data_IF_449440049970
#
_entry.id   IF_449440049970
#
_cell.length_a   1.000
_cell.length_b   1.000
_cell.length_c   1.000
_cell.angle_alpha   90.00
_cell.angle_beta   90.00
_cell.angle_gamma   90.00
#
_symmetry.space_group_name_H-M   'P 1'
#
loop_
_entity.id
_entity.type
_entity.pdbx_description
1 polymer ?
#
# COMPACT_ATOMS: atom_id res chain seq x y z
N UNK A 1 -10.30 53.78 -1.06
CA UNK A 1 -9.43 52.63 -1.92
C UNK A 1 -9.15 51.50 -0.96
N UNK A 2 -9.85 50.57 -0.83
CA UNK A 2 -9.52 49.05 -0.09
C UNK A 2 -9.33 47.95 -0.91
N UNK A 3 -8.32 47.37 -0.21
CA UNK A 3 -7.59 46.32 -1.06
C UNK A 3 -7.97 44.86 -0.27
N UNK A 4 -8.73 43.86 -1.69
CA UNK A 4 -9.02 42.61 -1.44
C UNK A 4 -7.55 41.96 -1.06
N UNK A 5 -7.54 41.10 -0.22
CA UNK A 5 -6.47 40.23 -0.17
C UNK A 5 -6.59 38.82 -0.44
N UNK A 6 -6.27 38.64 -1.40
CA UNK A 6 -5.58 37.54 -1.98
C UNK A 6 -6.04 35.79 -1.23
N UNK A 7 -7.18 35.71 -2.43
CA UNK A 7 -7.33 34.07 -2.77
C UNK A 7 -6.17 33.38 -2.44
N UNK A 8 -5.58 32.85 -2.14
CA UNK A 8 -4.93 31.63 -2.50
C UNK A 8 -5.32 30.20 -3.21
N UNK A 9 -5.90 30.50 -4.05
CA UNK A 9 -6.59 28.88 -4.63
C UNK A 9 -5.09 27.76 -4.82
N UNK A 10 -5.12 27.47 -3.98
CA UNK A 10 -3.83 26.37 -4.26
C UNK A 10 -4.69 25.30 -4.70
N UNK A 11 -4.42 25.16 -6.13
CA UNK A 11 -4.90 24.54 -7.19
C UNK A 11 -3.67 23.22 -7.09
N UNK A 12 -4.95 22.06 -5.76
CA UNK A 12 -4.14 20.79 -5.97
C UNK A 12 -4.35 20.06 -7.71
N UNK A 13 -2.82 19.77 -7.68
CA UNK A 13 -2.63 19.11 -8.98
C UNK A 13 -2.75 17.52 -9.13
N UNK A 14 -4.29 17.50 -9.16
CA UNK A 14 -4.57 16.36 -9.33
C UNK A 14 -3.99 15.72 -10.31
N UNK A 15 -2.86 14.94 -10.45
CA UNK A 15 -2.14 14.06 -11.11
C UNK A 15 -2.77 12.72 -10.72
N UNK A 16 -3.78 12.18 -11.39
CA UNK A 16 -4.63 11.15 -10.48
C UNK A 16 -3.67 9.73 -10.04
N UNK A 17 -3.60 9.60 -8.97
CA UNK A 17 -3.62 8.28 -8.04
C UNK A 17 -5.05 7.56 -8.51
N UNK A 18 -5.05 6.79 -9.28
CA UNK A 18 -6.17 6.32 -10.04
C UNK A 18 -6.76 5.46 -8.93
N UNK A 19 -6.05 4.99 -8.09
CA UNK A 19 -6.84 3.86 -6.56
C UNK A 19 -6.05 4.54 -5.58
N UNK A 20 -6.24 4.27 -4.24
CA UNK A 20 -5.91 4.73 -2.96
C UNK A 20 -5.23 3.21 -2.19
N UNK A 21 -4.11 3.35 -1.40
CA UNK A 21 -3.49 2.44 -0.93
C UNK A 21 -5.01 1.05 -0.51
N UNK A 22 -5.75 2.09 0.65
CA UNK A 22 -7.10 1.43 1.01
C UNK A 22 -7.46 0.24 -0.58
N UNK A 23 -8.09 1.17 -1.33
CA UNK A 23 -8.55 0.31 -2.37
C UNK A 23 -7.64 -0.63 -2.72
N UNK A 24 -6.69 -0.69 -3.51
CA UNK A 24 -5.74 -1.73 -3.66
C UNK A 24 -5.65 -3.12 -2.42
N UNK A 25 -5.61 -2.61 -1.43
CA UNK A 25 -6.08 -4.04 -0.67
C UNK A 25 -7.52 -4.43 -0.84
N UNK A 26 -8.24 -3.98 -0.92
CA UNK A 26 -10.06 -4.24 -0.69
C UNK A 26 -9.79 -5.10 -2.09
N UNK A 27 -9.57 -4.52 -3.03
CA UNK A 27 -9.52 -4.78 -4.47
C UNK A 27 -8.78 -6.57 -4.61
N UNK A 28 -7.27 -6.41 -3.99
CA UNK A 28 -6.23 -7.39 -3.67
C UNK A 28 -7.07 -8.60 -2.88
N UNK A 29 -8.11 -8.61 -1.83
CA UNK A 29 -8.73 -9.08 -0.88
C UNK A 29 -10.08 -9.81 -1.70
N UNK A 30 -10.66 -8.92 -2.29
CA UNK A 30 -12.14 -9.80 -3.60
C UNK A 30 -11.30 -10.56 -4.20
N UNK A 31 -10.36 -10.40 -5.12
CA UNK A 31 -9.69 -10.95 -6.05
C UNK A 31 -9.02 -12.52 -5.80
N UNK A 32 -8.38 -12.30 -4.18
CA UNK A 32 -8.23 -13.46 -3.21
C UNK A 32 -9.25 -14.61 -3.10
N UNK A 33 -10.26 -14.02 -2.38
CA UNK A 33 -11.82 -14.64 -2.67
C UNK A 33 -12.39 -15.14 -3.75
N UNK A 34 -12.01 -14.72 -4.93
CA UNK A 34 -12.63 -15.28 -6.12
C UNK A 34 -11.13 -16.14 -6.67
N UNK A 35 -10.28 -16.21 -6.03
CA UNK A 35 -9.38 -17.34 -6.80
C UNK A 35 -8.59 -15.79 -8.02
N UNK A 36 -9.04 -15.15 -8.34
CA UNK A 36 -8.61 -14.15 -9.76
C UNK A 36 -6.81 -13.61 -9.20
N UNK A 37 -5.98 -14.81 -9.40
CA UNK A 37 -4.63 -14.80 -9.53
C UNK A 37 -4.14 -13.96 -10.39
N UNK A 38 -5.05 -13.73 -11.51
CA UNK A 38 -4.59 -12.60 -12.74
C UNK A 38 -4.94 -10.90 -12.37
N UNK A 39 -6.11 -10.98 -11.73
CA UNK A 39 -6.07 -9.52 -11.36
C UNK A 39 -5.14 -8.94 -10.13
N UNK A 40 -5.06 -10.28 -9.14
CA UNK A 40 -3.98 -10.15 -7.61
C UNK A 40 -2.81 -9.72 -8.32
N UNK A 41 -2.51 -10.39 -9.67
CA UNK A 41 -0.34 -9.64 -10.13
C UNK A 41 -0.70 -8.60 -10.14
N UNK A 42 -1.93 -7.91 -11.11
CA UNK A 42 -1.57 -6.57 -11.29
C UNK A 42 -1.49 -5.30 -10.02
N UNK A 43 -2.06 -6.29 -8.91
CA UNK A 43 -1.94 -5.19 -7.81
C UNK A 43 -0.58 -5.09 -6.92
N UNK A 44 0.09 -6.05 -7.28
CA UNK A 44 1.64 -6.13 -6.55
C UNK A 44 2.59 -5.06 -7.48
N UNK A 45 3.42 -5.18 -6.40
CA UNK A 45 4.36 -4.69 -7.19
C UNK A 45 5.67 -5.11 -8.11
N UNK A 46 5.90 -4.68 -9.76
CA UNK A 46 6.85 -5.37 -10.01
C UNK A 46 8.07 -6.49 -9.24
N UNK A 47 8.40 -5.54 -8.44
CA UNK A 47 9.54 -6.25 -8.00
C UNK A 47 9.28 -7.36 -6.91
N UNK A 48 7.87 -7.31 -6.48
CA UNK A 48 7.31 -8.57 -5.70
C UNK A 48 6.76 -9.72 -6.56
N UNK A 49 6.52 -9.12 -8.03
CA UNK A 49 5.75 -9.99 -8.50
C UNK A 49 7.29 -10.72 -9.53
N UNK A 50 8.46 -10.36 -9.67
CA UNK A 50 9.78 -11.07 -10.07
C UNK A 50 9.93 -11.77 -9.17
N UNK A 51 9.84 -11.72 -7.41
CA UNK A 51 10.69 -12.22 -6.85
C UNK A 51 9.80 -13.01 -6.73
N UNK A 52 8.17 -13.34 -6.49
CA UNK A 52 7.44 -14.87 -6.49
C UNK A 52 7.80 -15.46 -7.91
N UNK A 53 7.79 -15.19 -8.53
CA UNK A 53 8.28 -15.76 -10.30
C UNK A 53 10.02 -15.94 -10.30
N UNK A 54 11.08 -15.56 -9.42
CA UNK A 54 12.17 -16.07 -9.39
C UNK A 54 12.03 -17.34 -8.19
N UNK A 55 11.26 -17.31 -7.47
CA UNK A 55 11.22 -18.11 -6.17
C UNK A 55 11.17 -19.67 -7.10
N UNK A 56 9.65 -19.62 -8.17
CA UNK A 56 9.52 -20.78 -8.75
C UNK A 56 10.70 -21.30 -10.18
N UNK A 57 11.67 -20.27 -10.71
CA UNK A 57 12.57 -21.03 -11.19
C UNK A 57 13.70 -21.65 -10.69
N UNK A 58 14.04 -21.27 -9.36
CA UNK A 58 15.01 -21.99 -8.59
C UNK A 58 14.05 -23.01 -8.03
N UNK A 59 13.28 -23.15 -7.34
CA UNK A 59 12.25 -24.38 -6.61
C UNK A 59 11.67 -25.71 -7.16
N UNK A 60 11.41 -25.14 -8.85
CA UNK A 60 10.80 -26.39 -9.56
C UNK A 60 9.12 -26.78 -9.26
N UNK A 61 8.86 -25.89 -7.94
CA UNK A 61 7.23 -25.85 -7.66
C UNK A 61 6.45 -25.18 -8.16
N UNK A 62 5.15 -25.42 -8.73
CA UNK A 62 4.41 -24.29 -9.81
C UNK A 62 4.31 -23.17 -8.86
N UNK A 63 3.89 -21.66 -9.94
CA UNK A 63 3.88 -20.87 -9.82
C UNK A 63 1.76 -20.70 -8.57
N UNK A 64 1.58 -21.54 -8.52
CA UNK A 64 0.46 -21.42 -8.02
C UNK A 64 0.49 -21.24 -6.30
N UNK A 65 2.12 -22.24 -5.79
CA UNK A 65 1.94 -22.08 -4.65
C UNK A 65 2.65 -20.36 -3.99
N UNK A 66 3.33 -19.95 -5.08
CA UNK A 66 3.37 -18.45 -4.31
C UNK A 66 1.95 -17.13 -3.84
N UNK A 67 1.58 -17.72 -4.89
CA UNK A 67 0.44 -17.19 -5.02
C UNK A 67 -0.56 -17.29 -4.20
N UNK A 68 -0.66 -18.49 -3.97
CA UNK A 68 -1.57 -18.83 -3.28
C UNK A 68 -1.35 -18.66 -1.55
N UNK A 69 -0.35 -18.71 -1.23
CA UNK A 69 0.18 -18.52 -0.20
C UNK A 69 -0.39 -16.99 0.35
N UNK A 70 -0.03 -16.32 -0.71
CA UNK A 70 -0.59 -14.62 -0.50
C UNK A 70 -2.39 -14.30 -0.89
N UNK A 71 -2.75 -15.55 -1.76
CA UNK A 71 -4.13 -15.44 -1.48
C UNK A 71 -4.62 -16.01 -0.20
N UNK A 72 -4.47 -16.75 0.54
CA UNK A 72 -4.62 -17.08 2.04
C UNK A 72 -4.63 -16.44 2.92
N UNK A 73 -3.03 -15.45 2.62
CA UNK A 73 -2.76 -14.10 3.53
C UNK A 73 -3.84 -12.76 3.17
N UNK A 74 -4.54 -12.68 2.25
CA UNK A 74 -5.27 -11.86 1.60
C UNK A 74 -6.90 -12.32 2.06
N UNK A 75 -7.12 -12.64 2.65
CA UNK A 75 -7.97 -13.19 3.18
C UNK A 75 -8.23 -13.80 4.12
N UNK A 76 -10.04 -14.13 5.08
CA UNK A 76 -10.33 -14.50 6.44
C UNK A 76 -11.39 -15.20 6.35
N UNK A 77 -11.14 -16.25 6.55
CA UNK A 77 -12.25 -17.20 6.74
C UNK A 77 -12.96 -17.73 5.50
N UNK A 78 -12.54 -17.46 4.09
CA UNK A 78 -12.85 -17.49 2.59
C UNK A 78 -13.54 -16.22 2.60
N UNK A 79 -13.57 -14.98 3.70
CA UNK A 79 -13.96 -13.34 3.07
C UNK A 79 -12.93 -12.40 2.79
N UNK A 80 -13.62 -11.39 2.37
CA UNK A 80 -12.56 -9.99 1.99
C UNK A 80 -12.11 -10.09 3.52
N UNK A 81 -10.97 -9.01 3.09
CA UNK A 81 -10.63 -8.23 4.60
C UNK A 81 -11.25 -6.78 4.91
N UNK A 82 -10.94 -6.75 5.89
CA UNK A 82 -11.56 -5.19 6.57
C UNK A 82 -10.98 -4.27 6.93
N UNK A 83 -10.69 -3.48 5.89
CA UNK A 83 -9.58 -2.39 6.07
C UNK A 83 -10.34 -1.23 6.87
N UNK A 84 -9.31 -1.32 7.84
CA UNK A 84 -9.62 -0.30 9.42
C UNK A 84 -8.95 1.27 9.45
N UNK A 85 -7.65 1.39 8.77
CA UNK A 85 -6.58 2.55 8.30
C UNK A 85 -5.78 2.67 7.99
N UNK A 86 -5.35 3.61 7.10
CA UNK A 86 -4.60 3.88 5.99
C UNK A 86 -3.67 4.88 6.61
N UNK A 87 -2.23 5.01 6.36
CA UNK A 87 -1.25 5.85 6.94
C UNK A 87 -0.31 6.32 5.30
N UNK A 88 -0.18 7.15 4.46
CA UNK A 88 0.84 7.58 3.94
C UNK A 88 2.19 8.20 4.42
N UNK A 89 3.15 8.04 3.51
CA UNK A 89 3.95 8.52 3.73
C UNK A 89 5.33 8.85 2.69
N UNK A 90 5.50 9.66 1.92
CA UNK A 90 5.81 10.20 0.20
C UNK A 90 5.36 8.99 -0.14
N UNK A 91 6.16 7.84 -0.92
CA UNK A 91 5.76 7.08 -1.99
C UNK A 91 5.78 6.04 -1.21
N UNK A 92 5.23 5.52 -0.13
CA UNK A 92 5.07 4.70 0.95
C UNK A 92 3.84 4.66 1.88
N UNK A 93 3.41 3.32 1.58
CA UNK A 93 1.68 3.58 2.65
C UNK A 93 1.58 1.96 3.29
N UNK A 94 1.46 2.32 4.55
CA UNK A 94 0.39 1.24 5.58
C UNK A 94 -0.69 1.05 5.52
N UNK A 95 -1.11 0.02 5.64
CA UNK A 95 -3.23 -0.31 5.33
C UNK A 95 -2.61 -1.53 6.76
N UNK A 96 -4.13 -0.88 7.64
CA UNK A 96 -4.00 -1.78 8.51
C UNK A 96 -5.48 -2.60 8.74
N UNK A 97 -5.79 -4.14 8.28
CA UNK A 97 -6.79 -4.73 7.88
C UNK A 97 -6.39 -5.76 9.33
N UNK A 98 -8.53 -5.85 9.34
CA UNK A 98 -8.81 -6.63 10.46
C UNK A 98 -8.93 -8.17 9.83
N UNK A 99 -8.38 -9.22 10.75
CA UNK A 99 -8.62 -10.65 10.28
C UNK A 99 -8.90 -11.02 11.55
N UNK A 100 -10.36 -11.60 11.53
CA UNK A 100 -10.86 -12.08 13.08
C UNK A 100 -10.33 -11.08 14.31
N UNK A 101 -9.70 -12.11 15.30
CA UNK A 101 -9.24 -10.61 16.28
C UNK A 101 -7.92 -10.27 15.83
N UNK A 102 -7.11 -10.61 14.73
CA UNK A 102 -6.24 -9.78 14.65
C UNK A 102 -5.98 -8.72 13.23
N UNK A 103 -5.01 -7.68 14.28
CA UNK A 103 -4.67 -7.03 12.82
C UNK A 103 -3.59 -7.50 12.35
N UNK A 104 -3.67 -7.01 10.58
CA UNK A 104 -2.58 -7.49 9.96
C UNK A 104 -1.75 -5.80 9.32
N UNK A 105 -0.75 -5.65 8.89
CA UNK A 105 -0.01 -4.23 8.51
C UNK A 105 0.42 -4.48 7.08
N UNK A 106 -0.41 -4.32 6.11
CA UNK A 106 -0.16 -4.74 4.39
C UNK A 106 0.83 -2.78 4.31
N UNK A 107 2.06 -3.41 3.47
CA UNK A 107 2.43 -2.26 2.67
C UNK A 107 2.15 -1.98 1.43
N UNK A 108 2.61 -0.70 1.30
CA UNK A 108 2.60 -0.59 -0.37
C UNK A 108 3.38 0.81 -0.76
N UNK A 109 3.39 0.52 -1.95
CA UNK A 109 4.45 1.61 -2.47
C UNK A 109 3.97 2.15 -3.75
N UNK A 110 4.52 3.71 -4.33
CA UNK A 110 3.78 3.94 -5.33
C UNK A 110 4.65 3.90 -6.67
N UNK A 111 4.07 3.22 -7.51
CA UNK A 111 4.63 2.85 -8.63
C UNK A 111 4.29 3.88 -10.11
N UNK A 112 5.09 4.13 -10.86
CA UNK A 112 4.36 4.84 -11.81
C UNK A 112 2.90 5.70 -11.84
N UNK A 113 2.58 6.18 -10.60
CA UNK A 113 1.60 6.92 -10.15
C UNK A 113 0.36 6.01 -9.81
N UNK A 114 0.54 4.47 -9.62
CA UNK A 114 0.23 3.34 -8.96
C UNK A 114 0.36 3.03 -7.44
N UNK A 115 -0.98 2.83 -6.70
CA UNK A 115 0.01 2.29 -5.71
C UNK A 115 -0.18 0.02 -5.80
N UNK A 116 1.01 -0.20 -5.15
CA UNK A 116 0.99 -1.29 -5.45
C UNK A 116 1.89 -2.13 -4.23
N UNK A 117 1.18 -3.55 -3.78
CA UNK A 117 1.36 -3.90 -2.84
C UNK A 117 2.78 -4.39 -2.80
N UNK A 118 3.83 -4.06 -1.90
CA UNK A 118 4.96 -4.97 -2.33
C UNK A 118 5.71 -5.38 -0.53
N UNK A 119 6.07 -6.57 -0.70
CA UNK A 119 6.87 -7.64 0.43
C UNK A 119 8.12 -7.19 0.53
N UNK A 120 8.16 -6.24 1.71
CA UNK A 120 9.40 -5.41 1.90
C UNK A 120 9.36 -4.42 2.53
N UNK A 121 8.56 -3.71 1.79
CA UNK A 121 8.60 -1.97 1.81
C UNK A 121 7.81 -1.64 3.15
N UNK A 122 7.77 -2.43 4.17
CA UNK A 122 7.34 -1.91 4.99
C UNK A 122 9.02 -1.13 6.28
N UNK A 123 10.16 -1.88 5.88
CA UNK A 123 11.11 -1.27 6.36
C UNK A 123 11.13 0.35 5.39
N UNK A 124 11.00 0.54 4.54
CA UNK A 124 11.22 1.58 4.22
C UNK A 124 10.02 2.26 4.40
N UNK A 125 8.69 2.21 4.51
CA UNK A 125 7.66 3.17 5.18
C UNK A 125 8.41 3.43 6.71
N UNK A 126 8.81 2.90 7.76
CA UNK A 126 9.15 3.20 8.64
C UNK A 126 10.31 4.25 9.06
N UNK A 127 11.39 3.67 8.48
CA UNK A 127 12.28 5.15 7.68
C UNK A 127 11.75 6.30 7.30
N UNK A 128 11.26 6.10 6.53
CA UNK A 128 10.38 7.58 6.28
C UNK A 128 9.57 7.88 6.99
N UNK A 129 8.33 7.21 7.93
CA UNK A 129 7.63 8.09 8.79
C UNK A 129 8.24 8.90 9.88
N UNK A 130 9.87 7.84 9.95
CA UNK A 130 10.72 8.35 11.95
C UNK A 130 11.23 9.56 10.69
N UNK A 131 11.54 9.74 9.81
CA UNK A 131 12.13 10.84 8.99
C UNK A 131 11.27 12.22 9.38
N UNK A 132 10.06 12.20 8.60
CA UNK A 132 8.56 13.04 8.95
C UNK A 132 8.63 13.18 10.18
N UNK A 133 8.92 12.14 11.18
CA UNK A 133 8.10 12.81 12.42
C UNK A 133 9.33 13.81 13.12
N UNK A 134 10.77 13.32 12.70
CA UNK A 134 11.52 14.35 13.43
C UNK A 134 11.86 15.69 12.95
N UNK A 135 11.13 15.65 11.13
CA UNK A 135 11.14 17.08 10.85
C UNK A 135 10.10 17.94 11.30
N UNK A 136 8.91 17.13 11.51
CA UNK A 136 8.21 17.39 11.99
C UNK A 136 8.20 18.43 13.39
N UNK A 137 8.83 17.50 14.35
CA UNK A 137 9.19 18.06 15.63
C UNK A 137 10.60 18.43 15.44
N UNK A 138 11.30 19.16 14.57
CA UNK A 138 12.34 20.46 14.49
C UNK A 138 11.77 21.37 14.30
N UNK A 139 10.49 21.26 13.12
CA UNK A 139 9.98 22.85 13.09
C UNK A 139 9.10 23.31 13.86
N UNK A 140 8.01 22.11 14.86
CA UNK A 140 7.58 22.80 15.98
C UNK A 140 8.23 23.41 17.03
N UNK A 141 9.60 23.12 17.33
CA UNK A 141 10.90 23.68 18.09
C UNK A 141 11.78 25.16 17.69
N UNK A 142 11.09 25.50 16.16
CA UNK A 142 11.51 26.51 15.50
C UNK A 142 10.45 28.16 16.16
N UNK A 143 9.19 27.39 15.77
CA UNK A 143 7.98 28.20 15.94
C UNK A 143 7.44 28.13 17.13
N UNK A 144 8.21 28.41 18.25
CA UNK A 144 8.16 27.51 19.74
C UNK A 144 9.42 28.68 20.66
#
# INVERSE_FOLDING_TARGET
>A
MKRLPWLFLAMLVLVGCRDSPREVIERASTAAVGDDIVEMKTLFSVATVQRLERAWQLNGTPDAQGWQDLSERLTFDGAPLDVKNEDIVGDFARVDVQAGAFVRDYYLRQEDGHWRIELGAGLRYRREKAKATAEAAAEAKEDG
#
